data_IF_287712223842
#
_entry.id   IF_287712223842
#
_cell.length_a   1.000
_cell.length_b   1.000
_cell.length_c   1.000
_cell.angle_alpha   90.00
_cell.angle_beta   90.00
_cell.angle_gamma   90.00
#
_symmetry.space_group_name_H-M   'P 1'
#
loop_
_entity.id
_entity.type
_entity.pdbx_description
1 polymer ?
#
# COMPACT_ATOMS: atom_id res chain seq x y z
N UNK A 1 84.51 13.25 -55.74
CA UNK A 1 83.57 13.40 -56.89
C UNK A 1 82.44 13.03 -55.76
N UNK A 2 81.56 13.26 -55.44
CA UNK A 2 79.94 13.01 -55.10
C UNK A 2 79.59 12.28 -53.74
N UNK A 3 78.69 13.11 -53.12
CA UNK A 3 77.66 13.35 -52.31
C UNK A 3 77.67 12.50 -50.86
N UNK A 4 77.70 13.44 -49.61
CA UNK A 4 76.57 13.53 -48.92
C UNK A 4 75.95 12.76 -48.94
N UNK A 5 75.65 12.16 -47.24
CA UNK A 5 74.25 11.63 -47.05
C UNK A 5 74.10 11.54 -45.29
N UNK A 6 74.37 12.85 -44.80
CA UNK A 6 73.88 12.80 -43.09
C UNK A 6 72.20 12.14 -43.49
N UNK A 7 72.28 10.90 -42.35
CA UNK A 7 70.65 10.87 -41.83
C UNK A 7 70.84 11.45 -40.19
N UNK A 8 70.02 12.13 -40.40
CA UNK A 8 69.27 13.07 -39.13
C UNK A 8 67.88 11.96 -38.63
N UNK A 9 67.99 11.52 -37.37
CA UNK A 9 67.10 10.62 -36.65
C UNK A 9 66.36 11.86 -36.12
N UNK A 10 65.38 11.89 -36.82
CA UNK A 10 63.68 12.26 -36.02
C UNK A 10 63.26 11.77 -34.92
N UNK A 11 63.16 12.63 -33.40
CA UNK A 11 63.18 12.05 -32.60
C UNK A 11 61.49 12.70 -31.92
N UNK A 12 60.75 11.94 -32.66
CA UNK A 12 59.11 12.62 -32.39
C UNK A 12 59.11 12.31 -31.16
N UNK A 13 58.42 13.33 -30.31
CA UNK A 13 57.93 13.54 -29.11
C UNK A 13 56.15 13.63 -29.17
N UNK A 14 56.14 12.66 -28.99
CA UNK A 14 54.47 13.00 -29.01
C UNK A 14 54.04 13.40 -27.68
N UNK A 15 53.39 14.52 -27.73
CA UNK A 15 52.95 14.79 -26.20
C UNK A 15 51.22 14.77 -26.05
N UNK A 16 51.53 13.55 -25.34
CA UNK A 16 49.92 12.77 -24.66
C UNK A 16 49.14 13.86 -24.12
N UNK A 17 48.56 15.16 -24.79
CA UNK A 17 47.49 15.79 -23.88
C UNK A 17 46.45 15.45 -23.35
N UNK A 18 46.32 15.23 -21.82
CA UNK A 18 45.68 14.36 -21.21
C UNK A 18 44.50 15.53 -20.93
N UNK A 19 43.49 15.78 -21.53
CA UNK A 19 42.31 16.55 -21.79
C UNK A 19 41.65 15.44 -20.44
N UNK A 20 41.79 16.11 -19.55
CA UNK A 20 41.32 16.16 -17.70
C UNK A 20 39.62 16.35 -18.56
N UNK A 21 38.57 15.77 -18.83
CA UNK A 21 37.51 16.08 -18.72
C UNK A 21 36.76 15.40 -17.43
N UNK A 22 36.77 17.01 -16.84
CA UNK A 22 36.03 16.84 -15.68
C UNK A 22 34.61 16.04 -15.67
N UNK A 23 34.75 15.39 -14.53
CA UNK A 23 33.25 14.74 -14.54
C UNK A 23 32.73 15.33 -13.95
N UNK A 24 31.58 16.38 -14.59
CA UNK A 24 30.64 17.34 -14.01
C UNK A 24 29.76 16.06 -13.26
N UNK A 25 29.25 16.10 -11.83
CA UNK A 25 28.55 15.29 -11.88
C UNK A 25 26.62 16.02 -12.18
N UNK A 26 26.36 14.91 -13.13
CA UNK A 26 25.71 15.45 -13.76
C UNK A 26 24.16 15.34 -12.81
N UNK A 27 24.16 16.80 -12.74
CA UNK A 27 22.45 16.91 -11.88
C UNK A 27 21.92 16.28 -12.54
N UNK A 28 21.04 14.25 -11.86
CA UNK A 28 19.89 14.02 -12.36
C UNK A 28 18.53 14.64 -12.33
N UNK A 29 18.33 15.26 -13.75
CA UNK A 29 17.13 15.97 -13.75
C UNK A 29 15.98 15.50 -13.57
N UNK A 30 15.69 14.33 -12.60
CA UNK A 30 14.30 13.71 -12.10
C UNK A 30 14.69 13.21 -10.71
N UNK A 31 15.95 13.39 -10.29
CA UNK A 31 16.49 13.19 -8.90
C UNK A 31 16.00 14.21 -7.67
N UNK A 32 14.96 14.69 -6.70
CA UNK A 32 14.96 15.66 -6.40
C UNK A 32 15.35 15.27 -4.52
N UNK A 33 16.14 16.51 -4.15
CA UNK A 33 16.38 15.84 -2.43
C UNK A 33 16.61 17.58 -1.61
N UNK A 34 16.35 18.42 -2.31
CA UNK A 34 16.07 19.84 -2.11
C UNK A 34 15.04 19.97 -0.55
N UNK A 35 14.30 19.23 -0.78
CA UNK A 35 13.48 19.16 0.49
C UNK A 35 13.94 18.83 1.72
N UNK A 36 14.76 17.81 1.79
CA UNK A 36 15.69 16.94 3.02
C UNK A 36 16.12 18.19 3.40
N UNK A 37 17.24 19.03 3.04
CA UNK A 37 17.97 20.40 3.44
C UNK A 37 17.45 21.07 3.47
N UNK A 38 15.73 22.07 3.20
CA UNK A 38 15.16 22.71 3.76
C UNK A 38 14.63 22.23 4.73
N UNK A 39 13.99 21.08 4.90
CA UNK A 39 13.71 20.70 6.53
C UNK A 39 14.61 21.14 7.67
N UNK A 40 15.69 20.00 7.28
CA UNK A 40 16.18 20.30 8.34
C UNK A 40 17.40 21.90 8.56
N UNK A 41 16.71 22.52 7.63
CA UNK A 41 17.43 24.51 7.76
C UNK A 41 15.92 24.68 9.00
N UNK A 42 15.00 24.21 8.62
CA UNK A 42 13.39 24.48 9.14
C UNK A 42 13.72 24.03 10.68
N UNK A 43 13.94 22.94 10.81
CA UNK A 43 14.63 22.17 12.41
C UNK A 43 14.88 23.08 12.91
N UNK A 44 16.16 23.33 12.28
CA UNK A 44 17.43 23.81 13.22
C UNK A 44 16.99 25.01 13.73
N UNK A 45 16.21 26.20 12.89
CA UNK A 45 15.87 27.07 13.55
C UNK A 45 14.30 26.97 14.74
N UNK A 46 13.74 26.25 13.67
CA UNK A 46 12.42 25.51 15.22
C UNK A 46 12.89 25.31 16.84
N UNK A 47 14.25 24.73 16.48
CA UNK A 47 14.84 24.32 17.95
C UNK A 47 15.24 25.56 18.64
N UNK A 48 15.51 26.67 17.98
CA UNK A 48 16.03 27.76 19.23
C UNK A 48 14.41 28.60 20.08
N UNK A 49 13.83 28.13 19.33
CA UNK A 49 11.83 28.88 20.31
C UNK A 49 11.54 28.15 20.72
N UNK A 50 10.37 28.42 21.84
CA UNK A 50 9.35 27.56 21.95
C UNK A 50 8.05 28.46 22.01
N UNK A 51 7.94 29.60 20.90
CA UNK A 51 6.96 29.89 20.49
C UNK A 51 5.84 29.39 19.34
N UNK A 52 5.18 28.67 19.26
CA UNK A 52 4.07 27.61 18.37
C UNK A 52 4.09 28.50 16.96
N UNK A 53 4.17 29.95 17.20
CA UNK A 53 3.51 30.68 16.10
C UNK A 53 4.70 30.91 15.28
N UNK A 54 5.03 31.02 16.10
CA UNK A 54 7.00 31.52 15.66
C UNK A 54 7.83 30.27 14.52
N UNK A 55 6.99 29.11 15.24
CA UNK A 55 7.47 27.96 14.44
C UNK A 55 6.61 27.08 13.53
N UNK A 56 5.43 27.71 13.38
CA UNK A 56 4.55 27.68 12.50
C UNK A 56 5.40 28.88 11.10
N UNK A 57 5.59 30.01 11.73
CA UNK A 57 6.27 30.56 10.41
C UNK A 57 7.41 29.88 10.32
N UNK A 58 8.46 29.70 10.60
CA UNK A 58 9.53 28.56 10.05
C UNK A 58 9.10 27.79 9.46
N UNK A 59 8.62 26.47 10.03
CA UNK A 59 8.27 25.74 8.85
C UNK A 59 7.71 26.05 7.27
N UNK A 60 6.89 27.22 7.45
CA UNK A 60 6.16 27.76 6.42
C UNK A 60 7.33 28.41 5.39
N UNK A 61 7.95 29.20 6.11
CA UNK A 61 9.07 29.82 4.98
C UNK A 61 10.03 28.68 4.51
N UNK A 62 10.73 27.89 5.64
CA UNK A 62 12.17 27.79 5.43
C UNK A 62 12.12 26.20 4.67
N UNK A 63 10.58 25.60 4.80
CA UNK A 63 10.32 24.15 4.04
C UNK A 63 9.40 24.05 3.18
N UNK A 64 7.98 24.06 3.81
CA UNK A 64 7.00 24.23 2.79
C UNK A 64 6.67 25.37 1.45
N UNK A 65 6.98 26.49 1.29
CA UNK A 65 7.27 27.31 0.64
C UNK A 65 8.43 26.95 -0.25
N UNK A 66 9.16 26.39 0.49
CA UNK A 66 10.64 26.51 -0.17
C UNK A 66 10.62 24.89 -1.27
N UNK A 67 9.16 24.67 -1.06
CA UNK A 67 9.00 23.04 -0.99
C UNK A 67 8.90 22.56 -3.04
N UNK A 68 9.50 21.43 -2.94
CA UNK A 68 9.44 20.79 -4.47
C UNK A 68 8.20 20.55 -4.59
N UNK A 69 7.98 21.11 -5.89
CA UNK A 69 6.84 20.18 -6.64
C UNK A 69 6.31 19.34 -5.98
N UNK A 70 7.06 17.73 -5.89
CA UNK A 70 6.79 16.75 -5.34
C UNK A 70 6.68 16.84 -3.34
N UNK A 71 7.02 17.90 -2.75
CA UNK A 71 6.52 18.25 -1.46
C UNK A 71 5.06 18.58 -1.56
N UNK A 72 4.89 19.53 -2.45
CA UNK A 72 3.52 19.62 -2.68
C UNK A 72 2.07 19.13 -2.87
N UNK A 73 2.36 18.02 -3.61
CA UNK A 73 2.35 17.10 -4.01
C UNK A 73 1.65 15.63 -2.96
N UNK A 74 3.05 15.79 -2.34
CA UNK A 74 2.95 14.71 -1.11
C UNK A 74 2.19 15.42 0.45
N UNK A 75 2.07 16.59 0.47
CA UNK A 75 1.42 17.37 1.45
C UNK A 75 -0.45 17.07 1.31
N UNK A 76 -0.55 17.00 -0.06
CA UNK A 76 -2.14 16.77 -0.18
C UNK A 76 -2.29 15.44 -0.47
N UNK A 77 -1.59 14.56 -0.82
CA UNK A 77 -2.00 13.43 -1.16
C UNK A 77 -1.71 12.45 -0.13
N UNK A 78 -1.66 13.35 1.54
CA UNK A 78 -1.24 12.49 2.61
C UNK A 78 -1.52 13.28 3.78
N UNK A 79 -2.05 14.90 3.35
CA UNK A 79 -3.17 15.99 4.71
C UNK A 79 -1.73 16.38 5.47
N UNK A 80 -0.56 16.67 4.85
CA UNK A 80 0.54 17.09 5.83
C UNK A 80 -0.20 18.68 5.30
N UNK A 81 0.05 19.62 6.90
CA UNK A 81 0.02 21.02 7.32
C UNK A 81 0.96 20.95 8.10
N UNK A 82 1.36 22.68 8.64
CA UNK A 82 2.42 22.98 9.31
C UNK A 82 2.68 22.63 10.56
N UNK A 83 1.14 22.88 10.86
CA UNK A 83 1.05 22.02 12.87
C UNK A 83 1.32 20.74 12.98
N UNK A 84 1.27 19.83 11.61
CA UNK A 84 1.94 18.16 11.87
C UNK A 84 3.01 18.27 11.88
N UNK A 85 4.10 18.77 10.95
CA UNK A 85 5.33 19.06 11.30
C UNK A 85 5.91 19.12 13.08
N UNK A 86 5.59 20.94 12.92
CA UNK A 86 5.65 21.56 13.95
C UNK A 86 5.52 20.03 15.51
N UNK A 87 4.13 19.71 15.46
CA UNK A 87 3.82 18.54 16.82
C UNK A 87 5.17 17.71 16.25
N UNK A 88 5.06 17.35 15.47
CA UNK A 88 6.16 15.82 15.14
C UNK A 88 7.56 16.09 16.13
N UNK A 89 8.32 17.67 15.09
CA UNK A 89 9.17 18.16 15.58
C UNK A 89 9.73 18.19 17.09
N UNK A 90 8.40 18.92 17.52
CA UNK A 90 8.31 19.03 19.59
C UNK A 90 8.22 17.59 19.85
N UNK A 91 7.89 16.94 19.52
CA UNK A 91 7.24 15.49 20.47
C UNK A 91 8.14 14.17 20.59
N UNK A 92 9.20 14.23 19.21
CA UNK A 92 10.30 13.36 18.71
C UNK A 92 11.36 13.75 18.61
N UNK A 93 11.64 14.69 19.39
CA UNK A 93 13.88 15.09 19.03
C UNK A 93 14.44 13.82 19.03
N UNK A 94 14.39 13.00 19.82
CA UNK A 94 15.30 11.95 19.57
C UNK A 94 15.33 11.57 18.32
N UNK A 95 14.13 11.29 18.01
CA UNK A 95 13.93 10.08 16.55
C UNK A 95 14.57 11.31 15.55
N UNK A 96 13.95 12.49 15.30
CA UNK A 96 14.75 13.44 14.16
C UNK A 96 16.42 13.40 14.33
N UNK A 97 16.77 13.59 15.62
CA UNK A 97 18.03 13.50 15.97
C UNK A 97 19.28 12.56 14.70
N UNK A 98 18.50 11.06 15.62
CA UNK A 98 18.96 10.12 14.77
C UNK A 98 18.73 9.64 13.50
N UNK A 99 17.77 9.92 13.24
CA UNK A 99 17.18 9.69 11.45
C UNK A 99 17.66 10.29 10.71
N UNK A 100 18.38 12.65 11.04
CA UNK A 100 19.11 12.98 10.02
C UNK A 100 20.04 12.37 9.44
N UNK A 101 21.28 11.59 10.07
CA UNK A 101 22.30 11.70 8.90
C UNK A 101 21.92 10.17 7.79
N UNK A 102 20.76 9.71 8.09
CA UNK A 102 20.17 8.36 7.25
C UNK A 102 19.36 9.27 6.52
N UNK A 103 18.34 10.39 6.64
CA UNK A 103 17.98 11.10 5.47
C UNK A 103 18.78 11.54 4.42
N UNK A 104 19.77 12.01 5.15
CA UNK A 104 21.33 12.78 4.03
C UNK A 104 22.03 11.28 3.24
N UNK A 105 21.76 10.89 3.28
CA UNK A 105 22.35 9.56 2.83
C UNK A 105 22.25 9.11 1.40
N UNK A 106 20.61 9.69 0.75
CA UNK A 106 19.76 9.67 -0.34
C UNK A 106 20.86 10.19 -1.26
N UNK A 107 21.13 11.15 -1.13
CA UNK A 107 22.03 11.95 -2.07
C UNK A 107 22.93 11.33 -2.83
N UNK A 108 24.19 9.98 -1.97
CA UNK A 108 25.21 9.16 -1.97
C UNK A 108 24.32 8.11 -2.98
N UNK A 109 23.18 7.68 -2.97
CA UNK A 109 22.21 6.88 -3.81
C UNK A 109 21.94 7.31 -5.61
N UNK A 110 22.33 8.31 -5.34
CA UNK A 110 22.05 8.56 -7.03
C UNK A 110 22.35 8.08 -8.32
N UNK A 111 23.43 7.15 -8.21
CA UNK A 111 24.08 6.47 -8.89
C UNK A 111 23.17 5.22 -9.18
N UNK A 112 23.02 4.57 -7.47
CA UNK A 112 21.74 3.50 -7.71
C UNK A 112 20.40 3.41 -8.40
N UNK A 113 20.07 4.83 -7.76
CA UNK A 113 18.41 5.05 -8.27
C UNK A 113 19.27 5.13 -9.77
N UNK A 114 19.48 6.21 -10.58
CA UNK A 114 19.56 5.99 -11.56
C UNK A 114 20.07 4.98 -12.75
N UNK A 115 21.04 3.79 -11.96
CA UNK A 115 20.76 2.45 -13.00
C UNK A 115 19.68 1.53 -12.68
N UNK A 116 18.97 1.59 -11.94
CA UNK A 116 17.90 1.19 -11.51
C UNK A 116 17.24 1.40 -12.52
N UNK A 117 16.53 2.49 -12.87
CA UNK A 117 15.99 3.07 -14.04
C UNK A 117 16.31 2.94 -15.40
N UNK A 118 17.76 2.94 -14.97
CA UNK A 118 17.79 2.62 -16.38
C UNK A 118 17.78 0.98 -16.63
N UNK A 119 17.78 0.06 -16.00
CA UNK A 119 17.64 -1.07 -16.38
C UNK A 119 16.09 -1.80 -16.59
N UNK A 120 15.28 -0.80 -15.26
CA UNK A 120 13.91 -0.68 -16.10
C UNK A 120 13.50 -0.45 -17.28
N UNK A 121 14.12 0.37 -17.58
CA UNK A 121 14.04 0.84 -18.90
C UNK A 121 14.29 -0.02 -19.83
N UNK A 122 15.46 -0.82 -19.62
CA UNK A 122 16.07 -1.93 -20.41
C UNK A 122 14.60 -2.94 -20.61
N UNK A 123 14.23 -3.41 -19.31
CA UNK A 123 13.47 -4.39 -19.26
C UNK A 123 12.10 -3.89 -19.75
N UNK A 124 11.59 -2.62 -19.88
CA UNK A 124 10.38 -1.97 -20.27
C UNK A 124 10.59 -0.65 -20.81
N UNK A 125 10.86 -0.99 -22.54
CA UNK A 125 11.55 -0.13 -23.56
C UNK A 125 10.02 1.22 -23.24
N UNK A 126 9.02 0.82 -23.01
CA UNK A 126 8.06 2.14 -22.77
C UNK A 126 7.87 2.92 -21.97
N UNK A 127 8.88 2.49 -20.98
CA UNK A 127 8.61 3.42 -19.67
C UNK A 127 8.82 4.79 -19.86
N UNK A 128 7.89 5.48 -19.27
CA UNK A 128 7.62 6.62 -19.12
C UNK A 128 8.40 7.58 -17.51
N UNK A 129 8.80 8.89 -18.37
CA UNK A 129 9.46 9.01 -17.39
C UNK A 129 9.12 9.53 -15.73
N UNK A 130 9.21 9.10 -14.86
CA UNK A 130 8.51 9.78 -13.40
C UNK A 130 10.01 10.37 -12.81
N UNK A 131 10.00 11.75 -12.13
CA UNK A 131 10.27 12.44 -11.08
C UNK A 131 11.02 11.71 -9.78
N UNK A 132 11.81 12.04 -8.92
CA UNK A 132 11.78 10.86 -8.08
C UNK A 132 12.44 12.06 -6.21
N UNK A 133 11.03 12.30 -5.65
CA UNK A 133 11.04 13.23 -4.94
C UNK A 133 11.07 12.77 -3.49
N UNK A 134 12.54 13.32 -2.73
CA UNK A 134 12.89 12.63 -1.67
C UNK A 134 12.06 13.97 -0.09
N UNK A 135 11.27 13.83 0.37
CA UNK A 135 10.67 14.64 1.16
C UNK A 135 10.77 14.89 2.61
N UNK A 136 10.45 15.23 3.59
CA UNK A 136 10.50 14.67 4.94
C UNK A 136 9.13 15.05 5.26
N UNK A 137 8.20 13.81 5.52
CA UNK A 137 6.61 13.56 5.29
C UNK A 137 5.98 13.91 6.45
N UNK A 138 6.80 14.05 7.62
CA UNK A 138 6.06 14.24 9.26
C UNK A 138 5.71 12.72 10.16
N UNK A 139 6.36 11.65 9.03
CA UNK A 139 5.81 10.34 9.64
C UNK A 139 4.46 9.72 9.69
N UNK A 140 4.32 10.24 8.34
CA UNK A 140 2.61 9.47 8.07
C UNK A 140 2.75 8.45 6.50
N UNK A 141 3.74 8.77 5.72
CA UNK A 141 3.54 7.60 4.99
C UNK A 141 5.40 7.62 4.14
N UNK A 142 5.48 6.07 4.03
CA UNK A 142 6.74 5.89 3.45
C UNK A 142 7.41 6.40 1.84
N UNK A 143 6.06 6.27 1.22
CA UNK A 143 6.17 6.23 -0.20
C UNK A 143 4.58 6.34 -0.90
N UNK A 144 4.20 6.70 -2.12
CA UNK A 144 3.30 7.09 -3.07
C UNK A 144 3.66 7.77 -4.26
N UNK A 145 2.64 7.82 -5.46
CA UNK A 145 2.61 8.46 -6.55
C UNK A 145 1.62 9.56 -6.74
N UNK A 146 2.09 10.25 -7.35
CA UNK A 146 1.01 11.26 -7.93
C UNK A 146 1.32 11.96 -9.40
N UNK A 147 0.31 11.38 -9.97
CA UNK A 147 1.07 11.19 -11.63
C UNK A 147 2.33 10.94 -12.23
N UNK A 148 3.17 11.38 -12.48
CA UNK A 148 4.62 10.94 -13.17
C UNK A 148 5.77 11.50 -11.90
N UNK A 149 4.98 11.17 -10.68
CA UNK A 149 5.87 11.73 -9.67
C UNK A 149 5.93 10.22 -8.22
N UNK A 150 6.93 10.35 -8.08
CA UNK A 150 7.34 9.41 -7.24
C UNK A 150 7.85 9.87 -5.41
N UNK A 151 6.99 10.00 -4.89
CA UNK A 151 7.13 11.02 -3.60
C UNK A 151 7.73 9.70 -2.05
N UNK A 152 8.85 10.12 -1.82
CA UNK A 152 9.29 9.33 -0.85
C UNK A 152 9.55 9.97 0.63
N UNK A 153 9.11 9.27 1.44
CA UNK A 153 8.57 10.74 3.04
C UNK A 153 10.56 9.90 3.83
N UNK A 154 11.21 10.09 3.26
CA UNK A 154 13.05 10.07 3.95
C UNK A 154 13.39 9.60 5.27
N UNK A 155 12.20 10.64 6.08
CA UNK A 155 12.56 10.00 7.72
C UNK A 155 11.88 8.19 7.86
N UNK A 156 11.14 8.06 6.84
CA UNK A 156 10.57 6.26 7.31
C UNK A 156 11.18 5.12 6.15
N UNK A 157 11.38 5.73 4.81
CA UNK A 157 12.12 5.03 4.09
C UNK A 157 13.69 5.11 3.96
N UNK A 158 14.26 5.88 4.90
CA UNK A 158 15.80 5.28 5.52
C UNK A 158 15.88 5.05 7.76
N UNK A 159 14.71 5.25 7.72
CA UNK A 159 14.62 4.14 9.06
C UNK A 159 15.20 2.66 8.95
N UNK A 160 15.84 2.42 10.11
CA UNK A 160 16.83 1.33 10.65
C UNK A 160 16.36 0.79 12.03
N UNK A 161 17.26 -0.42 12.61
CA UNK A 161 16.89 -0.59 13.97
C UNK A 161 17.75 0.24 14.91
N UNK A 162 18.67 1.27 14.30
CA UNK A 162 19.11 2.21 15.38
C UNK A 162 18.73 4.04 15.03
N UNK A 163 17.82 3.63 14.43
CA UNK A 163 16.56 5.03 14.81
C UNK A 163 16.25 5.05 16.01
N UNK A 164 16.12 6.22 17.02
CA UNK A 164 15.63 5.94 17.77
C UNK A 164 13.74 6.12 18.20
N UNK A 165 13.36 5.68 18.35
CA UNK A 165 11.75 5.39 18.15
C UNK A 165 11.24 5.73 19.50
N UNK A 166 12.41 5.63 20.72
CA UNK A 166 11.99 5.92 22.13
C UNK A 166 10.55 6.90 22.64
N UNK A 167 10.69 7.51 21.61
CA UNK A 167 9.07 8.72 21.56
C UNK A 167 8.41 7.97 21.10
N UNK A 168 8.28 7.29 20.03
CA UNK A 168 6.92 6.82 19.22
C UNK A 168 5.63 6.67 19.54
N UNK A 169 4.77 6.85 19.73
CA UNK A 169 3.80 6.26 20.10
C UNK A 169 3.28 5.04 19.25
N UNK A 170 3.59 4.81 18.23
CA UNK A 170 3.22 3.91 17.28
C UNK A 170 3.99 2.71 17.25
N UNK A 171 3.45 1.73 17.26
CA UNK A 171 4.34 0.30 17.18
C UNK A 171 4.71 -0.42 15.97
N UNK A 172 3.71 0.43 14.54
CA UNK A 172 4.13 -0.03 13.22
C UNK A 172 5.67 0.97 12.61
N UNK A 173 6.21 1.81 12.96
CA UNK A 173 7.32 1.94 12.43
C UNK A 173 8.32 1.31 13.23
N UNK A 174 8.20 0.92 14.74
CA UNK A 174 9.43 0.26 15.70
C UNK A 174 9.15 -1.31 14.92
N UNK A 175 8.26 -1.96 14.18
CA UNK A 175 8.10 -3.07 13.31
C UNK A 175 8.47 -2.87 12.25
N UNK A 176 8.83 -1.88 11.27
CA UNK A 176 9.28 -1.52 10.00
C UNK A 176 10.76 -0.75 10.02
N UNK A 177 11.35 -0.76 10.99
CA UNK A 177 12.78 -0.05 11.17
C UNK A 177 13.20 -1.16 11.33
N UNK A 178 12.93 -2.42 12.78
CA UNK A 178 13.92 -3.04 12.98
C UNK A 178 13.95 -4.46 11.76
N UNK A 179 13.35 -4.55 10.67
CA UNK A 179 13.64 -4.57 9.48
C UNK A 179 14.26 -4.58 8.15
N UNK A 180 14.32 -3.13 8.36
CA UNK A 180 14.91 -1.97 7.47
C UNK A 180 16.74 -1.59 7.31
N UNK A 181 16.72 -1.38 6.20
CA UNK A 181 18.09 -1.07 5.78
C UNK A 181 17.82 0.26 4.95
N UNK A 182 19.22 0.95 5.03
CA UNK A 182 19.99 2.15 4.05
C UNK A 182 19.51 1.57 2.08
N UNK A 183 19.58 0.26 1.92
CA UNK A 183 20.05 -0.05 1.12
C UNK A 183 18.32 -0.37 0.47
N UNK A 184 17.45 -0.43 1.65
CA UNK A 184 15.52 -0.35 1.04
C UNK A 184 15.30 1.17 0.41
N UNK A 185 15.82 2.18 0.20
CA UNK A 185 15.68 2.87 -0.16
C UNK A 185 15.52 2.94 -1.81
N UNK A 186 16.63 2.32 -2.49
CA UNK A 186 16.38 1.87 -4.08
C UNK A 186 15.26 1.12 -4.49
N UNK A 187 15.20 -0.07 -3.37
CA UNK A 187 13.79 -0.92 -3.98
C UNK A 187 12.63 -0.32 -3.52
N UNK A 188 12.13 0.69 -2.84
CA UNK A 188 11.22 1.41 -2.19
C UNK A 188 10.58 2.31 -3.60
N UNK A 189 11.95 3.21 -3.67
CA UNK A 189 11.87 3.84 -5.13
C UNK A 189 11.71 3.07 -6.23
N UNK A 190 11.82 1.94 -6.54
CA UNK A 190 11.70 1.37 -8.26
C UNK A 190 10.48 0.94 -8.05
N UNK A 191 9.76 0.36 -6.63
CA UNK A 191 8.51 -0.36 -6.55
C UNK A 191 7.61 0.78 -6.72
N UNK A 192 7.92 2.21 -6.18
CA UNK A 192 6.82 3.20 -6.27
C UNK A 192 6.74 3.74 -7.48
N UNK A 193 7.99 3.51 -8.22
CA UNK A 193 8.23 4.36 -9.94
C UNK A 193 7.29 3.10 -10.92
N UNK A 194 7.51 1.96 -10.86
CA UNK A 194 6.34 1.33 -11.31
C UNK A 194 4.19 1.70 -11.18
N UNK A 195 4.67 2.25 -10.07
CA UNK A 195 3.10 2.40 -9.42
C UNK A 195 2.73 4.40 -10.91
N UNK A 196 3.50 4.59 -11.25
CA UNK A 196 3.48 5.81 -12.34
C UNK A 196 3.38 5.21 -13.27
N UNK A 197 3.90 3.97 -13.86
CA UNK A 197 3.50 2.86 -15.32
C UNK A 197 2.15 2.50 -15.04
N UNK A 198 1.73 1.65 -13.89
CA UNK A 198 0.16 1.51 -13.70
C UNK A 198 -1.15 1.90 -14.46
N UNK A 199 -2.28 1.41 -14.82
CA UNK A 199 -3.14 1.90 -14.77
C UNK A 199 -4.35 1.16 -14.36
N UNK A 200 -5.37 1.99 -13.47
CA UNK A 200 -6.24 1.69 -12.65
C UNK A 200 -6.19 1.46 -11.69
N UNK A 201 -6.83 1.05 -10.62
CA UNK A 201 -7.40 0.61 -9.18
C UNK A 201 -8.25 -0.17 -9.08
N UNK A 202 -7.73 -1.54 -8.50
CA UNK A 202 -9.02 -2.62 -8.41
C UNK A 202 -9.09 -1.89 -6.97
N UNK A 203 -10.87 -2.32 -6.49
CA UNK A 203 -11.50 -2.34 -5.30
C UNK A 203 -11.68 -3.89 -4.97
N UNK A 204 -10.84 -5.43 -5.56
CA UNK A 204 -11.03 -6.52 -4.97
C UNK A 204 -9.79 -6.65 -4.42
N UNK A 205 -9.76 -7.34 -3.55
CA UNK A 205 -8.58 -8.45 -2.63
C UNK A 205 -7.40 -8.99 -3.83
N UNK A 206 -7.89 -9.41 -5.17
CA UNK A 206 -7.22 -10.17 -6.35
C UNK A 206 -6.81 -8.72 -7.17
N UNK A 207 -7.24 -7.79 -7.43
CA UNK A 207 -6.61 -6.67 -8.61
C UNK A 207 -5.52 -6.14 -7.60
N UNK A 208 -6.13 -5.59 -6.07
CA UNK A 208 -5.17 -4.90 -5.44
C UNK A 208 -3.64 -5.79 -5.24
N UNK A 209 -4.31 -6.87 -4.97
CA UNK A 209 -2.61 -7.92 -4.00
C UNK A 209 -2.33 -7.77 -5.44
N UNK A 210 -2.52 -8.15 -6.69
CA UNK A 210 -1.68 -8.18 -8.63
C UNK A 210 -1.13 -6.89 -8.28
N UNK A 211 -1.74 -6.00 -8.66
CA UNK A 211 -0.57 -4.38 -8.70
C UNK A 211 0.35 -4.52 -7.44
N UNK A 212 0.35 -4.40 -6.24
CA UNK A 212 0.99 -4.06 -5.33
C UNK A 212 2.40 -5.38 -5.24
N UNK A 213 1.90 -6.51 -5.99
CA UNK A 213 2.84 -7.64 -5.55
C UNK A 213 3.97 -7.74 -6.90
N UNK A 214 2.97 -6.83 -8.01
CA UNK A 214 3.84 -6.49 -9.45
C UNK A 214 4.74 -5.27 -9.14
N UNK A 215 4.87 -4.96 -8.64
CA UNK A 215 5.83 -3.53 -8.20
C UNK A 215 6.63 -4.04 -7.31
N UNK A 216 6.43 -5.30 -6.88
CA UNK A 216 7.56 -5.40 -5.63
C UNK A 216 8.61 -6.72 -6.45
N UNK A 217 7.32 -7.34 -7.87
CA UNK A 217 8.36 -8.74 -8.85
C UNK A 217 8.93 -7.76 -9.70
N UNK A 218 8.81 -6.77 -10.21
CA UNK A 218 9.19 -5.89 -11.25
C UNK A 218 10.77 -5.32 -10.49
N UNK A 219 10.61 -4.99 -9.63
CA UNK A 219 11.73 -4.32 -8.65
C UNK A 219 12.84 -5.48 -8.63
N UNK A 220 12.60 -6.71 -8.03
CA UNK A 220 13.11 -7.31 -7.54
C UNK A 220 14.10 -8.13 -8.77
N UNK A 221 12.99 -8.08 -10.56
CA UNK A 221 13.96 -8.06 -11.38
C UNK A 221 15.01 -7.14 -11.92
N UNK A 222 14.79 -5.94 -11.63
CA UNK A 222 15.61 -4.50 -11.99
C UNK A 222 16.67 -4.83 -11.09
N UNK A 223 16.57 -4.96 -10.09
CA UNK A 223 17.79 -4.89 -8.67
C UNK A 223 18.74 -6.36 -9.02
N UNK A 224 17.68 -7.44 -9.69
CA UNK A 224 18.29 -8.52 -9.73
C UNK A 224 18.51 -9.27 -7.95
N UNK A 225 18.20 -9.05 -7.08
CA UNK A 225 18.26 -8.98 -5.54
C UNK A 225 16.87 -9.90 -5.25
N UNK A 226 17.33 -11.01 -4.63
CA UNK A 226 15.74 -11.49 -3.48
C UNK A 226 14.99 -10.35 -2.85
N UNK A 227 13.72 -10.36 -2.95
CA UNK A 227 13.05 -9.58 -2.13
C UNK A 227 13.21 -9.99 -0.55
N UNK A 228 13.52 -9.09 0.62
CA UNK A 228 13.82 -10.28 1.70
C UNK A 228 12.61 -9.06 2.52
N UNK A 229 11.11 -9.12 2.52
CA UNK A 229 9.80 -8.72 3.31
C UNK A 229 9.61 -9.55 4.46
N UNK A 230 9.19 -9.43 5.49
CA UNK A 230 8.04 -10.26 6.81
C UNK A 230 7.15 -10.88 5.38
N UNK A 231 5.89 -10.34 5.20
CA UNK A 231 4.98 -10.83 4.22
C UNK A 231 6.22 -11.62 3.30
N UNK A 232 6.86 -11.81 2.82
CA UNK A 232 7.66 -12.42 1.88
C UNK A 232 8.41 -13.48 2.63
N UNK A 233 8.54 -13.64 4.12
CA UNK A 233 9.12 -14.81 4.66
C UNK A 233 7.81 -15.42 5.33
N UNK A 234 7.26 -14.81 5.79
CA UNK A 234 5.54 -15.61 5.95
C UNK A 234 5.06 -16.61 5.37
N UNK A 235 4.85 -15.67 3.71
CA UNK A 235 4.15 -16.24 2.47
C UNK A 235 4.78 -17.57 2.33
N UNK A 236 5.93 -17.26 1.90
CA UNK A 236 6.43 -18.73 1.97
C UNK A 236 6.94 -20.04 2.39
N UNK A 237 6.56 -19.41 3.60
CA UNK A 237 6.62 -20.70 4.82
C UNK A 237 5.11 -21.26 5.14
N UNK A 238 4.29 -20.52 4.63
CA UNK A 238 2.72 -20.65 4.94
C UNK A 238 1.80 -20.74 3.56
N UNK A 239 2.62 -21.08 2.36
CA UNK A 239 2.24 -21.04 1.42
C UNK A 239 0.94 -21.72 1.01
N UNK A 240 0.83 -22.70 1.33
CA UNK A 240 -0.78 -23.61 0.89
C UNK A 240 -1.95 -22.79 2.16
N UNK A 241 -2.00 -22.69 2.88
CA UNK A 241 -2.42 -21.74 3.67
C UNK A 241 -3.00 -20.65 2.95
N UNK A 242 -1.72 -19.74 3.09
CA UNK A 242 -2.21 -18.42 2.69
C UNK A 242 -2.79 -18.84 0.82
N UNK A 243 -2.84 -19.61 0.24
CA UNK A 243 -3.25 -19.53 -1.28
C UNK A 243 -4.70 -19.70 -1.59
N UNK A 244 -5.07 -20.82 -0.14
CA UNK A 244 -6.38 -21.51 -0.04
C UNK A 244 -7.35 -20.70 0.96
N UNK A 245 -7.15 -19.67 1.32
CA UNK A 245 -7.17 -18.53 2.42
C UNK A 245 -7.98 -17.50 1.06
N UNK A 246 -6.62 -17.01 0.21
CA UNK A 246 -6.92 -15.75 -0.85
C UNK A 246 -8.06 -16.18 -1.80
N UNK A 247 -7.90 -17.76 -1.90
CA UNK A 247 -9.05 -18.32 -3.31
C UNK A 247 -10.07 -17.98 -2.55
N UNK A 248 -10.32 -18.03 -1.25
CA UNK A 248 -11.77 -17.66 -0.63
C UNK A 248 -12.17 -16.34 -0.69
N UNK A 249 -11.29 -15.65 -0.52
CA UNK A 249 -11.66 -13.74 -0.58
C UNK A 249 -10.95 -12.93 -1.52
N UNK A 250 -10.41 -13.19 -2.81
CA UNK A 250 -9.80 -12.60 -3.79
C UNK A 250 -11.19 -11.51 -4.49
N UNK A 251 -11.98 -12.21 -4.50
CA UNK A 251 -13.15 -11.58 -5.24
C UNK A 251 -14.11 -10.77 -4.38
N UNK A 252 -13.40 -10.77 -2.58
CA UNK A 252 -13.98 -9.74 -2.32
C UNK A 252 -13.11 -8.28 -2.10
N UNK A 253 -14.50 -6.99 -1.49
CA UNK A 253 -13.58 -5.87 -1.27
C UNK A 253 -13.15 -5.43 0.18
N UNK A 254 -12.83 -6.97 0.62
CA UNK A 254 -12.64 -6.60 2.23
C UNK A 254 -10.73 -6.84 2.35
N UNK A 255 -10.53 -5.89 2.51
CA UNK A 255 -8.65 -5.70 2.62
C UNK A 255 -7.92 -6.13 3.92
N UNK A 256 -9.20 -6.21 4.63
CA UNK A 256 -8.31 -6.31 6.02
C UNK A 256 -7.43 -7.16 6.94
N UNK A 257 -7.72 -8.83 5.59
CA UNK A 257 -6.75 -9.75 5.90
C UNK A 257 -5.44 -9.82 5.44
N UNK A 258 -5.36 -8.71 3.85
CA UNK A 258 -4.30 -9.04 2.86
C UNK A 258 -3.57 -7.44 2.61
N UNK A 259 -4.13 -6.45 2.75
CA UNK A 259 -3.46 -5.20 2.92
C UNK A 259 -3.43 -4.30 3.60
N UNK A 260 -2.64 -3.36 4.27
CA UNK A 260 -2.50 -2.07 4.72
C UNK A 260 -2.87 -2.34 6.36
N UNK A 261 -2.85 -4.20 6.76
CA UNK A 261 -3.13 -3.79 7.84
C UNK A 261 -1.78 -4.61 9.45
N UNK A 262 -0.74 -4.24 8.85
CA UNK A 262 0.50 -4.11 9.67
C UNK A 262 0.12 -3.77 11.18
N UNK A 263 -0.88 -2.98 11.97
CA UNK A 263 -0.61 -3.24 13.02
C UNK A 263 -1.72 -3.74 13.54
N UNK A 264 -1.80 -4.80 12.50
CA UNK A 264 -3.07 -5.83 13.28
C UNK A 264 -2.08 -7.02 12.94
N UNK A 265 -1.58 -7.75 12.39
CA UNK A 265 -1.38 -8.70 12.27
C UNK A 265 -0.10 -9.44 11.95
N UNK A 266 0.57 -8.51 12.64
CA UNK A 266 1.93 -8.55 12.87
C UNK A 266 2.99 -9.15 11.58
N UNK A 267 3.74 -10.42 11.78
CA UNK A 267 4.29 -11.09 10.99
C UNK A 267 3.26 -11.65 9.48
N UNK A 268 1.93 -11.73 9.62
CA UNK A 268 1.38 -11.97 8.63
C UNK A 268 0.67 -11.16 8.02
N UNK A 269 1.16 -9.69 8.11
CA UNK A 269 0.60 -8.67 7.64
C UNK A 269 0.84 -8.31 6.10
N UNK A 270 0.17 -7.46 5.53
CA UNK A 270 0.78 -7.24 4.17
C UNK A 270 0.39 -8.16 3.19
N UNK A 271 0.06 -10.05 3.39
CA UNK A 271 0.14 -10.80 2.66
C UNK A 271 -0.53 -10.89 1.22
N UNK A 272 -1.26 -9.71 1.07
CA UNK A 272 -1.76 -9.48 -0.50
C UNK A 272 -0.29 -9.32 -1.71
N UNK A 273 0.59 -8.39 -0.73
CA UNK A 273 1.63 -8.31 -1.51
C UNK A 273 2.45 -9.68 -2.18
N UNK A 274 2.56 -10.41 -1.29
CA UNK A 274 3.21 -11.94 -1.31
C UNK A 274 2.39 -12.41 -2.14
N UNK A 275 0.79 -12.80 -2.61
CA UNK A 275 0.83 -12.97 -3.63
C UNK A 275 0.31 -13.13 -5.08
N UNK A 276 0.55 -11.60 -4.42
CA UNK A 276 0.42 -10.97 -6.03
C UNK A 276 1.78 -11.11 -6.75
N UNK A 277 2.77 -10.88 -5.80
CA UNK A 277 4.30 -11.26 -6.23
C UNK A 277 4.28 -12.30 -6.98
N UNK A 278 3.72 -13.25 -6.01
CA UNK A 278 3.98 -15.03 -6.92
C UNK A 278 2.94 -15.36 -7.77
N UNK A 279 1.85 -14.49 -8.36
CA UNK A 279 1.37 -14.87 -9.26
C UNK A 279 1.87 -13.82 -10.35
N UNK A 280 2.31 -12.66 -10.09
CA UNK A 280 3.29 -12.04 -10.83
C UNK A 280 4.30 -13.04 -11.98
N UNK A 281 5.24 -13.72 -11.05
CA UNK A 281 6.26 -14.42 -10.81
C UNK A 281 5.99 -15.34 -12.27
N UNK A 282 4.88 -15.87 -11.79
CA UNK A 282 4.45 -17.66 -12.05
C UNK A 282 4.02 -16.83 -13.37
N UNK A 283 3.21 -16.10 -13.89
CA UNK A 283 3.10 -15.45 -15.17
C UNK A 283 4.26 -15.45 -16.04
N UNK A 284 5.27 -14.26 -15.47
CA UNK A 284 6.54 -14.08 -15.96
C UNK A 284 7.22 -15.20 -16.47
N UNK A 285 7.66 -16.26 -15.26
CA UNK A 285 8.22 -17.40 -15.11
C UNK A 285 7.97 -18.23 -16.42
N UNK A 286 6.71 -18.59 -16.91
CA UNK A 286 6.36 -19.22 -18.44
C UNK A 286 6.02 -18.59 -19.70
N UNK A 287 5.99 -17.57 -19.41
CA UNK A 287 6.45 -16.82 -20.74
C UNK A 287 7.50 -17.17 -21.36
N UNK A 288 7.58 -17.21 -22.75
CA UNK A 288 8.31 -16.96 -23.66
C UNK A 288 8.89 -15.72 -23.98
N UNK A 289 8.19 -14.74 -24.11
CA UNK A 289 9.01 -13.62 -24.57
C UNK A 289 8.93 -13.13 -23.22
N UNK A 290 9.76 -12.70 -22.34
CA UNK A 290 9.98 -11.65 -20.67
C UNK A 290 9.88 -10.17 -21.03
N UNK A 291 10.04 -9.87 -22.19
CA UNK A 291 9.79 -8.55 -22.15
C UNK A 291 8.43 -8.03 -22.63
N UNK A 292 7.62 -9.42 -23.24
CA UNK A 292 6.30 -8.72 -23.20
C UNK A 292 5.32 -9.48 -22.06
N UNK A 293 6.02 -10.27 -20.86
CA UNK A 293 5.66 -10.51 -19.91
C UNK A 293 5.51 -9.34 -18.73
N UNK A 294 7.17 -8.81 -19.02
CA UNK A 294 6.95 -7.36 -18.04
C UNK A 294 5.98 -6.34 -18.36
N UNK A 295 5.69 -6.33 -19.64
CA UNK A 295 5.22 -5.14 -20.37
C UNK A 295 3.56 -5.48 -19.90
N UNK A 296 3.47 -6.76 -20.04
CA UNK A 296 1.74 -7.74 -19.53
C UNK A 296 1.44 -7.35 -18.29
N UNK A 297 2.37 -7.61 -17.63
CA UNK A 297 2.35 -6.97 -15.94
C UNK A 297 2.29 -5.67 -15.32
N UNK A 298 3.15 -4.76 -16.26
CA UNK A 298 3.06 -3.23 -15.44
C UNK A 298 1.61 -2.68 -16.44
N UNK A 299 1.42 -3.43 -17.56
CA UNK A 299 0.08 -2.47 -18.16
C UNK A 299 -0.74 -2.62 -18.17
N UNK A 300 -0.97 -4.47 -17.02
CA UNK A 300 -2.59 -4.56 -16.93
C UNK A 300 -3.41 -3.62 -16.16
N UNK A 301 -4.57 -3.72 -16.73
CA UNK A 301 -5.84 -2.67 -16.43
C UNK A 301 -6.35 -2.84 -15.02
N UNK A 302 -6.08 -2.60 -13.76
CA UNK A 302 -6.40 -2.68 -13.01
C UNK A 302 -7.77 -2.65 -12.53
N UNK A 303 -8.44 -1.70 -13.13
CA UNK A 303 -9.83 -1.63 -12.88
C UNK A 303 -10.69 -2.48 -14.07
N UNK A 304 -10.31 -3.12 -14.64
CA UNK A 304 -10.77 -4.40 -15.98
C UNK A 304 -10.98 -5.63 -14.87
N UNK A 305 -11.80 -6.04 -13.89
CA UNK A 305 -11.96 -7.29 -13.26
C UNK A 305 -11.93 -8.72 -14.37
N UNK A 306 -12.54 -8.89 -15.57
CA UNK A 306 -11.73 -9.51 -16.24
C UNK A 306 -10.54 -9.49 -16.54
N UNK A 307 -10.06 -8.81 -16.97
CA UNK A 307 -8.60 -8.49 -17.30
C UNK A 307 -7.54 -8.95 -16.40
N UNK A 308 -7.99 -8.58 -15.03
CA UNK A 308 -7.46 -9.45 -13.77
C UNK A 308 -7.36 -10.75 -13.50
N UNK A 309 -8.40 -11.27 -13.70
CA UNK A 309 -9.38 -12.53 -13.67
C UNK A 309 -8.69 -13.18 -14.67
N UNK A 310 -8.63 -12.78 -15.93
CA UNK A 310 -7.93 -13.94 -17.30
C UNK A 310 -6.58 -13.82 -16.68
N UNK A 311 -5.64 -12.44 -16.37
CA UNK A 311 -4.36 -12.76 -15.73
C UNK A 311 -3.66 -13.34 -14.94
N UNK A 312 -5.00 -13.89 -14.09
CA UNK A 312 -4.97 -14.97 -12.98
C UNK A 312 -4.58 -15.90 -13.55
N UNK A 313 -5.71 -16.50 -14.25
CA UNK A 313 -5.54 -17.52 -15.04
C UNK A 313 -4.90 -18.12 -15.78
N UNK A 314 -3.97 -17.14 -16.84
CA UNK A 314 -2.88 -17.39 -17.29
C UNK A 314 -1.97 -17.28 -16.35
N UNK A 315 -1.52 -16.54 -15.44
CA UNK A 315 -0.30 -17.01 -14.49
C UNK A 315 -0.10 -18.22 -14.00
N UNK A 316 -1.06 -19.41 -14.26
CA UNK A 316 -1.60 -20.42 -13.93
C UNK A 316 -1.07 -21.14 -11.94
N UNK A 317 -0.82 -19.94 -11.77
CA UNK A 317 -0.71 -19.71 -10.09
C UNK A 317 -1.74 -20.50 -9.47
N UNK A 318 -3.00 -20.69 -10.02
CA UNK A 318 -3.91 -21.82 -9.71
C UNK A 318 -3.62 -22.88 -10.90
N UNK A 319 -3.54 -24.42 -10.27
CA UNK A 319 -3.53 -25.14 -11.23
C UNK A 319 -5.09 -25.81 -12.19
N UNK A 320 -6.06 -25.16 -10.92
CA UNK A 320 -7.02 -25.19 -12.40
C UNK A 320 -7.25 -23.56 -12.65
N UNK A 321 -8.26 -23.50 -13.67
CA UNK A 321 -9.07 -22.32 -13.57
C UNK A 321 -9.57 -21.80 -13.07
N UNK A 322 -9.54 -20.48 -12.67
CA UNK A 322 -10.65 -20.28 -11.26
C UNK A 322 -12.06 -19.74 -12.48
N UNK A 323 -12.81 -20.11 -11.53
CA UNK A 323 -14.43 -19.54 -11.93
C UNK A 323 -14.96 -19.09 -11.04
N UNK A 324 -15.56 -17.46 -11.46
CA UNK A 324 -15.32 -16.45 -10.23
C UNK A 324 -17.02 -17.11 -9.80
N UNK A 325 -17.71 -17.82 -10.68
CA UNK A 325 -19.12 -17.57 -10.43
C UNK A 325 -19.09 -18.86 -9.58
N UNK A 326 -18.58 -19.92 -9.83
CA UNK A 326 -18.50 -21.00 -8.61
C UNK A 326 -18.46 -20.73 -7.50
N UNK A 327 -17.25 -20.17 -7.75
CA UNK A 327 -16.68 -19.74 -6.11
C UNK A 327 -16.99 -18.44 -5.26
N UNK A 328 -18.34 -18.06 -5.98
CA UNK A 328 -18.93 -16.63 -5.22
C UNK A 328 -20.45 -17.52 -4.72
N UNK A 329 -20.73 -18.83 -5.22
CA UNK A 329 -21.71 -19.18 -5.20
C UNK A 329 -21.78 -19.93 -4.23
N UNK A 330 -20.43 -20.80 -3.61
CA UNK A 330 -20.08 -21.24 -2.43
C UNK A 330 -20.15 -19.73 -0.93
N UNK A 331 -20.46 -18.68 -1.33
CA UNK A 331 -20.53 -17.59 -0.40
C UNK A 331 -21.28 -17.64 0.62
N UNK A 332 -21.18 -17.27 1.81
CA UNK A 332 -22.60 -17.38 2.65
C UNK A 332 -23.32 -16.23 2.26
N UNK A 333 -24.73 -16.19 2.78
CA UNK A 333 -25.66 -15.13 2.44
C UNK A 333 -26.64 -15.13 3.42
N UNK A 334 -27.64 -13.95 3.76
CA UNK A 334 -28.53 -14.67 4.86
C UNK A 334 -29.91 -14.84 3.66
N UNK A 335 -29.92 -16.30 4.71
CA UNK A 335 -31.39 -16.72 3.89
C UNK A 335 -32.53 -16.46 4.44
N UNK A 336 -32.50 -15.67 5.74
CA UNK A 336 -34.15 -15.30 6.17
C UNK A 336 -33.76 -14.03 7.12
N UNK A 337 -34.91 -13.59 7.68
CA UNK A 337 -34.79 -12.44 8.86
C UNK A 337 -36.02 -12.43 9.99
N UNK A 338 -36.03 -12.77 11.03
CA UNK A 338 -37.80 -12.98 11.57
C UNK A 338 -37.15 -11.37 12.52
N UNK A 339 -38.29 -10.56 12.23
CA UNK A 339 -39.34 -10.14 11.58
C UNK A 339 -38.90 -10.42 9.66
N UNK A 340 -39.59 -10.62 9.01
CA UNK A 340 -39.27 -10.86 7.61
C UNK A 340 -38.28 -8.95 6.94
N UNK A 341 -37.61 -9.59 6.10
CA UNK A 341 -37.21 -8.09 5.41
C UNK A 341 -38.08 -7.59 4.85
N UNK A 342 -38.26 -5.97 4.85
CA UNK A 342 -39.31 -5.20 4.11
C UNK A 342 -40.70 -5.53 4.72
N UNK A 343 -40.67 -6.40 5.80
CA UNK A 343 -42.28 -5.92 6.42
C UNK A 343 -42.65 -4.63 7.25
N UNK A 344 -43.83 -4.23 6.90
CA UNK A 344 -44.58 -3.30 6.92
C UNK A 344 -45.49 -3.27 8.69
N UNK A 345 -45.34 -4.46 8.93
CA UNK A 345 -46.80 -4.37 10.34
C UNK A 345 -46.23 -5.03 11.44
N UNK A 346 -44.75 -4.88 11.48
CA UNK A 346 -44.17 -6.22 12.57
C UNK A 346 -44.79 -5.26 13.79
N UNK A 347 -44.85 -6.28 14.95
CA UNK A 347 -45.72 -6.13 16.11
C UNK A 347 -44.36 -4.91 17.04
N UNK A 348 -44.72 -3.66 17.39
CA UNK A 348 -44.21 -3.00 18.28
C UNK A 348 -43.55 -3.58 19.53
N UNK A 349 -44.16 -4.69 20.02
CA UNK A 349 -43.75 -5.88 21.12
C UNK A 349 -42.37 -6.61 20.88
N UNK A 350 -42.04 -6.69 19.57
CA UNK A 350 -41.35 -7.48 19.33
C UNK A 350 -39.90 -6.97 19.62
N UNK A 351 -39.05 -7.76 20.03
CA UNK A 351 -37.76 -7.96 21.49
C UNK A 351 -36.59 -8.10 20.55
N UNK A 352 -36.52 -8.99 19.67
CA UNK A 352 -35.87 -9.96 19.13
C UNK A 352 -36.03 -9.97 17.48
N UNK A 353 -34.59 -9.66 16.68
CA UNK A 353 -34.49 -9.83 15.47
C UNK A 353 -33.92 -11.20 15.06
N UNK A 354 -33.97 -12.42 14.34
CA UNK A 354 -33.43 -13.46 14.25
C UNK A 354 -33.03 -13.53 12.88
N UNK A 355 -31.38 -13.58 12.37
CA UNK A 355 -30.85 -13.12 10.78
C UNK A 355 -30.38 -14.91 10.84
N UNK A 356 -30.93 -15.58 10.25
CA UNK A 356 -30.54 -16.94 9.78
C UNK A 356 -29.81 -17.03 7.90
N UNK A 357 -28.12 -17.51 8.79
CA UNK A 357 -27.55 -17.32 6.93
C UNK A 357 -27.64 -18.77 6.40
N UNK A 358 -26.88 -19.06 5.56
CA UNK A 358 -26.49 -19.99 4.69
C UNK A 358 -25.87 -21.25 5.28
N UNK A 359 -25.03 -20.49 5.57
CA UNK A 359 -23.49 -21.27 6.23
C UNK A 359 -23.87 -21.30 7.87
N UNK A 360 -22.99 -22.33 8.78
CA UNK A 360 -22.87 -21.51 10.17
C UNK A 360 -21.42 -20.37 10.36
N UNK A 361 -21.43 -19.56 10.78
CA UNK A 361 -20.89 -18.58 11.53
C UNK A 361 -20.01 -18.79 12.13
N UNK A 362 -18.95 -18.01 12.76
CA UNK A 362 -18.11 -17.81 13.30
C UNK A 362 -18.62 -17.27 14.60
N UNK A 363 -18.84 -17.22 15.36
CA UNK A 363 -19.18 -16.48 17.11
C UNK A 363 -18.04 -15.05 17.24
N UNK A 364 -19.08 -14.72 17.49
CA UNK A 364 -17.90 -13.11 17.76
C UNK A 364 -17.51 -12.37 16.53
N UNK A 365 -17.49 -12.94 15.53
CA UNK A 365 -17.36 -11.54 14.39
C UNK A 365 -17.96 -11.43 13.44
N UNK A 366 -18.78 -10.55 14.11
CA UNK A 366 -20.64 -9.53 13.32
C UNK A 366 -20.02 -8.08 12.93
N UNK A 367 -20.52 -7.89 11.51
CA UNK A 367 -20.00 -6.68 11.17
C UNK A 367 -21.64 -6.04 11.01
N UNK A 368 -22.00 -5.21 12.29
CA UNK A 368 -23.21 -4.55 12.02
C UNK A 368 -23.28 -3.51 12.10
N UNK A 369 -23.72 -2.18 11.29
CA UNK A 369 -23.56 -1.12 11.00
C UNK A 369 -25.08 -0.02 10.62
N UNK A 370 -24.81 1.29 10.83
CA UNK A 370 -25.34 1.96 10.86
C UNK A 370 -26.02 1.91 9.11
N UNK A 371 -27.20 2.04 8.57
CA UNK A 371 -27.43 2.88 7.12
C UNK A 371 -27.78 3.97 7.32
N UNK A 372 -27.58 4.12 5.96
CA UNK A 372 -27.83 6.20 5.59
C UNK A 372 -28.90 6.92 6.32
N UNK A 373 -30.28 6.00 6.93
CA UNK A 373 -30.48 6.98 7.48
C UNK A 373 -30.38 6.86 9.06
N UNK A 374 -29.25 6.38 9.35
CA UNK A 374 -28.64 6.77 11.01
C UNK A 374 -29.31 6.75 11.77
N UNK A 375 -28.62 7.10 13.51
CA UNK A 375 -28.91 6.66 14.18
C UNK A 375 -30.24 6.05 15.05
N UNK A 376 -31.07 6.81 14.37
CA UNK A 376 -32.67 7.29 15.01
C UNK A 376 -33.16 5.55 14.77
N UNK A 377 -32.70 5.31 13.47
CA UNK A 377 -33.51 4.45 12.62
C UNK A 377 -33.17 3.08 12.89
N UNK A 378 -31.62 2.82 13.95
CA UNK A 378 -31.20 1.82 14.27
C UNK A 378 -32.12 0.75 15.54
N UNK A 379 -32.34 0.00 15.29
CA UNK A 379 -32.83 -0.97 16.47
C UNK A 379 -32.20 -1.93 17.73
N UNK A 380 -31.23 -1.99 16.88
CA UNK A 380 -30.38 -3.22 17.64
C UNK A 380 -29.76 -2.19 18.74
N UNK A 381 -29.95 -3.35 20.27
CA UNK A 381 -29.54 -3.06 21.60
C UNK A 381 -28.50 -3.65 22.20
N UNK A 382 -28.40 -5.02 21.57
CA UNK A 382 -27.48 -5.67 21.84
C UNK A 382 -27.17 -7.36 20.70
N UNK A 383 -26.20 -7.61 20.97
CA UNK A 383 -26.45 -9.51 20.43
C UNK A 383 -26.78 -10.45 21.45
N UNK A 384 -27.69 -11.08 21.57
CA UNK A 384 -28.14 -12.18 22.03
C UNK A 384 -27.31 -13.52 22.34
N UNK A 385 -27.20 -14.26 21.13
CA UNK A 385 -26.28 -15.20 21.13
C UNK A 385 -26.40 -15.75 19.71
N UNK A 386 -26.20 -17.16 19.44
CA UNK A 386 -26.54 -18.20 17.91
C UNK A 386 -27.47 -19.10 18.47
N UNK A 387 -28.20 -19.41 17.46
CA UNK A 387 -29.06 -20.65 17.88
C UNK A 387 -28.76 -21.11 16.30
N UNK A 388 -29.34 -22.47 16.19
CA UNK A 388 -29.30 -23.69 14.91
C UNK A 388 -28.34 -23.38 14.28
N UNK A 389 -26.97 -24.41 15.25
CA UNK A 389 -25.57 -24.45 15.32
C UNK A 389 -24.47 -23.28 15.01
N UNK A 390 -25.03 -21.98 14.71
CA UNK A 390 -24.60 -21.28 14.93
C UNK A 390 -25.09 -20.73 13.35
N UNK A 391 -26.37 -20.68 12.67
CA UNK A 391 -26.39 -20.68 11.66
C UNK A 391 -27.62 -19.23 12.16
N UNK A 392 -28.10 -19.05 12.98
CA UNK A 392 -29.06 -17.79 13.48
C UNK A 392 -28.33 -16.95 14.52
N UNK A 393 -28.12 -15.94 13.89
CA UNK A 393 -27.55 -14.60 14.90
C UNK A 393 -29.26 -13.91 15.25
N UNK A 394 -29.12 -13.77 16.81
CA UNK A 394 -30.25 -13.12 17.60
C UNK A 394 -29.55 -12.08 18.16
N UNK A 395 -30.61 -10.95 18.02
CA UNK A 395 -30.25 -9.39 18.10
C UNK A 395 -31.39 -8.85 18.94
N UNK A 396 -31.10 -8.55 20.00
CA UNK A 396 -32.20 -7.75 21.24
C UNK A 396 -32.57 -6.32 20.03
N UNK A 397 -34.03 -6.18 20.08
CA UNK A 397 -34.51 -4.71 19.66
C UNK A 397 -34.99 -3.74 20.37
N UNK A 398 -35.17 -2.41 20.31
CA UNK A 398 -35.93 -1.77 21.02
C UNK A 398 -36.71 -1.12 19.86
N UNK A 399 -38.28 -1.45 20.13
CA UNK A 399 -38.88 -0.94 18.92
C UNK A 399 -40.26 0.75 19.14
N UNK A 400 -40.39 1.06 18.81
CA UNK A 400 -41.43 2.23 18.45
C UNK A 400 -42.60 1.64 17.61
N UNK A 401 -43.90 2.12 17.82
CA UNK A 401 -45.05 2.22 17.03
C UNK A 401 -44.89 3.05 15.87
N UNK A 402 -45.34 2.60 14.54
CA UNK A 402 -45.13 3.07 13.49
C UNK A 402 -44.45 3.86 12.99
N UNK A 403 -42.84 3.22 13.10
CA UNK A 403 -41.52 3.51 12.81
C UNK A 403 -41.10 2.82 11.71
N UNK A 404 -40.01 3.39 11.04
CA UNK A 404 -39.77 2.23 10.05
C UNK A 404 -38.17 2.12 10.92
N UNK A 405 -37.14 0.95 10.48
CA UNK A 405 -36.16 0.74 10.96
C UNK A 405 -35.37 0.14 10.01
N UNK A 406 -33.87 0.25 9.82
CA UNK A 406 -32.78 0.08 8.94
C UNK A 406 -31.64 -0.70 9.77
N UNK A 407 -30.80 -1.42 9.32
CA UNK A 407 -29.51 -1.22 9.21
C UNK A 407 -28.61 -2.25 8.39
N UNK A 408 -27.66 -2.24 8.32
CA UNK A 408 -26.24 -3.26 7.48
C UNK A 408 -25.66 -4.34 7.75
N UNK A 409 -26.01 -5.07 7.86
CA UNK A 409 -24.82 -6.26 7.55
C UNK A 409 -23.72 -5.77 6.70
N UNK A 410 -22.56 -5.92 7.01
CA UNK A 410 -21.70 -5.91 6.46
C UNK A 410 -20.68 -7.14 6.02
N UNK A 411 -19.82 -7.87 4.80
CA UNK A 411 -18.33 -8.57 4.88
C UNK A 411 -17.52 -8.04 5.45
N UNK A 412 -17.52 -7.60 5.85
CA UNK A 412 -16.02 -7.11 6.53
C UNK A 412 -15.63 -8.38 7.73
N UNK A 413 -16.29 -8.58 8.91
CA UNK A 413 -16.14 -9.48 9.87
C UNK A 413 -16.96 -10.91 9.73
N UNK A 414 -17.87 -10.77 9.25
CA UNK A 414 -18.70 -12.05 9.11
C UNK A 414 -18.46 -13.12 8.16
N UNK A 415 -17.58 -14.26 8.75
CA UNK A 415 -17.36 -15.30 7.80
C UNK A 415 -17.98 -16.50 8.57
N UNK A 416 -18.31 -17.61 7.80
CA UNK A 416 -18.40 -18.68 7.99
C UNK A 416 -17.30 -20.00 8.24
N UNK A 417 -17.93 -20.72 9.14
CA UNK A 417 -17.10 -22.05 9.69
C UNK A 417 -15.73 -22.38 8.72
N UNK A 418 -16.10 -22.68 7.61
CA UNK A 418 -15.28 -22.95 6.21
C UNK A 418 -14.90 -22.01 5.49
N UNK A 419 -14.75 -20.96 6.03
CA UNK A 419 -14.12 -19.55 5.84
C UNK A 419 -14.62 -18.82 5.02
N UNK A 420 -15.71 -18.87 4.07
CA UNK A 420 -16.29 -17.96 3.29
C UNK A 420 -16.79 -16.95 4.05
N UNK A 421 -17.02 -15.66 3.09
CA UNK A 421 -17.38 -14.50 3.48
C UNK A 421 -18.67 -14.55 3.47
N UNK A 422 -19.66 -13.53 3.79
CA UNK A 422 -20.97 -12.78 4.08
C UNK A 422 -20.76 -12.29 2.34
N UNK A 423 -21.45 -12.69 0.89
CA UNK A 423 -21.33 -12.39 -0.07
C UNK A 423 -21.69 -11.11 -0.75
N UNK A 424 -23.02 -10.75 0.22
CA UNK A 424 -23.37 -9.13 -0.10
C UNK A 424 -22.37 -8.25 0.69
N UNK A 425 -21.34 -7.01 -0.06
CA UNK A 425 -20.37 -6.38 0.56
C UNK A 425 -21.93 -5.49 1.68
N UNK A 426 -23.01 -4.99 1.26
CA UNK A 426 -23.83 -4.49 2.33
C UNK A 426 -25.37 -5.16 2.39
N UNK A 427 -25.67 -6.17 3.33
CA UNK A 427 -26.91 -6.47 3.23
C UNK A 427 -27.99 -5.78 4.11
N UNK A 428 -28.60 -4.97 3.41
CA UNK A 428 -29.83 -3.96 4.18
C UNK A 428 -31.33 -4.38 4.80
N UNK A 429 -31.43 -4.94 5.96
CA UNK A 429 -32.50 -5.31 7.01
C UNK A 429 -32.99 -3.84 7.37
N UNK A 430 -34.17 -3.80 6.74
CA UNK A 430 -35.54 -3.02 6.75
C UNK A 430 -36.66 -3.62 7.48
N UNK A 431 -37.27 -3.39 8.15
CA UNK A 431 -39.08 -3.38 8.46
C UNK A 431 -39.26 -2.01 9.02
N UNK A 432 -40.43 -2.31 8.91
CA UNK A 432 -41.91 -0.80 9.54
C UNK A 432 -42.84 -1.47 10.91
N UNK A 433 -42.67 -1.09 12.25
CA UNK A 433 -43.49 -1.49 12.92
C UNK A 433 -45.11 -0.62 12.63
N UNK A 434 -46.12 -1.73 13.01
CA UNK A 434 -47.66 -0.96 12.98
C UNK A 434 -47.75 0.10 13.53
N UNK A 435 -48.96 0.87 13.77
CA UNK A 435 -49.79 1.64 14.41
C UNK A 435 -50.17 0.84 15.61
N UNK A 436 -50.18 1.66 17.12
CA UNK A 436 -50.72 1.51 18.05
C UNK A 436 -52.05 0.83 17.94
#
# INVERSE_FOLDING_TARGET
MLLLKLTMKRITTIILSLVFAGISAQKSKTIFTSDIDNFWNAYDQIKKTDDFSQKLSLINTLYIDKGTPGLKAFMKARDYNDTVYVKAIDEYPKFWNSIRPNTLTIKKRFGDLNNAVTKLKQLYPELKEAGMYFTIGGLRAGGTTEGNMVLVGAEIGTGTPATDISELKEDWLKALFAGQSLDNIVFLNIHEYIHTQQHGASNTVLGYSIKEGSCDFIAELVLNKPLHTKYRSYGEAHAVEVKDRFKKEMFTNNFSNWLHNGQKKGESADLGYYVGYEICKAYYQQAKDKKQAVKDIIELNYDDDKAVEDFLNQSKFFNEKIDKEKLIAEYMYVAKTDPANGATDVNPDTKEIKITFSKEIIPNKYSISLSDKGKENFPITKIVGLENNNKTLVLSMDLKPDKEYEFVLTNKTFESKDGYPLKDEKFIVKFKTKPQ
#
